data_IF_835440118948
#
_entry.id   IF_835440118948
#
_cell.length_a   1.000
_cell.length_b   1.000
_cell.length_c   1.000
_cell.angle_alpha   90.00
_cell.angle_beta   90.00
_cell.angle_gamma   90.00
#
_symmetry.space_group_name_H-M   'P 1'
#
loop_
_entity.id
_entity.type
_entity.pdbx_description
1 polymer ?
#
# COMPACT_ATOMS: atom_id res chain seq x y z
N UNK A 1 -45.37 -9.38 -50.07
CA UNK A 1 -44.02 -9.01 -49.25
C UNK A 1 -43.24 -7.96 -50.16
N UNK A 2 -43.89 -6.58 -49.28
CA UNK A 2 -43.85 -5.31 -49.54
C UNK A 2 -42.39 -4.83 -48.40
N UNK A 3 -41.12 -4.89 -49.14
CA UNK A 3 -40.04 -4.30 -48.25
C UNK A 3 -39.03 -5.35 -47.87
N UNK A 4 -38.39 -6.29 -48.99
CA UNK A 4 -37.32 -6.90 -48.95
C UNK A 4 -36.29 -6.31 -48.68
N UNK A 5 -35.80 -4.98 -49.32
CA UNK A 5 -34.60 -4.24 -49.55
C UNK A 5 -34.25 -4.25 -48.23
N UNK A 6 -34.57 -3.97 -47.36
CA UNK A 6 -34.19 -3.95 -45.89
C UNK A 6 -33.02 -4.86 -45.18
N UNK A 7 -33.57 -6.22 -45.68
CA UNK A 7 -33.46 -7.52 -45.20
C UNK A 7 -32.07 -8.12 -46.64
N UNK A 8 -32.33 -7.87 -47.29
CA UNK A 8 -31.15 -8.12 -48.60
C UNK A 8 -29.71 -7.00 -48.12
N UNK A 9 -30.44 -5.52 -47.30
CA UNK A 9 -29.00 -4.77 -47.43
C UNK A 9 -28.51 -5.19 -46.13
N UNK A 10 -29.41 -6.07 -45.34
CA UNK A 10 -28.31 -6.22 -43.58
C UNK A 10 -27.44 -7.33 -44.30
N UNK A 11 -28.36 -8.38 -45.22
CA UNK A 11 -27.64 -9.76 -44.78
C UNK A 11 -26.37 -9.49 -45.65
N UNK A 12 -26.44 -8.62 -46.84
CA UNK A 12 -25.36 -8.17 -48.03
C UNK A 12 -24.36 -7.65 -47.17
N UNK A 13 -24.72 -6.91 -46.11
CA UNK A 13 -23.37 -6.24 -45.16
C UNK A 13 -22.74 -7.03 -44.33
N UNK A 14 -23.45 -8.13 -43.80
CA UNK A 14 -23.30 -9.28 -42.64
C UNK A 14 -22.20 -9.97 -43.55
N UNK A 15 -22.61 -10.11 -44.74
CA UNK A 15 -21.95 -11.03 -46.08
C UNK A 15 -20.54 -10.43 -46.34
N UNK A 16 -20.69 -9.22 -46.67
CA UNK A 16 -19.55 -8.40 -46.59
C UNK A 16 -18.50 -8.46 -45.53
N UNK A 17 -19.14 -7.81 -44.24
CA UNK A 17 -18.39 -8.49 -43.27
C UNK A 17 -17.67 -9.69 -42.17
N UNK A 18 -18.31 -10.58 -43.35
CA UNK A 18 -17.51 -12.10 -42.69
C UNK A 18 -16.67 -12.19 -43.96
N UNK A 19 -16.84 -12.24 -44.95
CA UNK A 19 -15.73 -12.15 -46.16
C UNK A 19 -14.75 -11.45 -45.66
N UNK A 20 -14.89 -10.56 -45.36
CA UNK A 20 -13.81 -9.13 -45.47
C UNK A 20 -12.92 -9.74 -43.57
N UNK A 21 -14.10 -10.17 -42.83
CA UNK A 21 -13.13 -10.68 -41.79
C UNK A 21 -12.61 -12.08 -41.89
N UNK A 22 -12.81 -13.01 -42.68
CA UNK A 22 -12.01 -14.00 -43.06
C UNK A 22 -11.01 -13.79 -43.93
N UNK A 23 -10.75 -13.02 -45.01
CA UNK A 23 -9.57 -12.51 -45.54
C UNK A 23 -8.81 -12.15 -44.19
N UNK A 24 -9.26 -10.42 -43.50
CA UNK A 24 -8.37 -10.25 -42.76
C UNK A 24 -7.76 -11.29 -41.36
N UNK A 25 -8.66 -12.02 -41.44
CA UNK A 25 -7.98 -13.18 -40.40
C UNK A 25 -6.64 -14.24 -41.02
N UNK A 26 -7.35 -14.45 -42.03
CA UNK A 26 -5.89 -15.20 -43.54
C UNK A 26 -4.49 -14.24 -43.12
N UNK A 27 -4.87 -13.05 -43.39
CA UNK A 27 -4.04 -12.40 -43.56
C UNK A 27 -2.78 -11.22 -42.71
N UNK A 28 -3.88 -11.55 -41.94
CA UNK A 28 -3.25 -10.85 -40.47
C UNK A 28 -2.95 -11.87 -39.63
N UNK A 29 -2.86 -13.33 -39.50
CA UNK A 29 -2.70 -14.25 -38.45
C UNK A 29 -1.26 -14.41 -38.77
N UNK A 30 -0.33 -14.51 -37.56
CA UNK A 30 1.27 -14.93 -37.83
C UNK A 30 0.96 -16.20 -38.35
N UNK A 31 2.14 -16.28 -38.97
CA UNK A 31 2.73 -17.45 -39.40
C UNK A 31 2.34 -18.86 -38.49
N UNK A 32 2.91 -19.02 -37.40
CA UNK A 32 2.86 -20.02 -35.90
C UNK A 32 1.83 -19.87 -35.05
N UNK A 33 0.70 -18.61 -35.35
CA UNK A 33 -0.34 -18.86 -34.11
C UNK A 33 -1.36 -19.96 -34.75
N UNK A 34 -1.30 -20.42 -33.27
CA UNK A 34 -2.23 -21.30 -32.98
C UNK A 34 -1.69 -22.84 -33.02
N UNK A 35 -0.26 -22.75 -33.28
CA UNK A 35 0.76 -24.23 -33.63
C UNK A 35 0.10 -25.03 -32.13
N UNK A 36 0.66 -24.51 -31.09
CA UNK A 36 0.58 -24.81 -29.77
C UNK A 36 -0.14 -24.46 -28.44
N UNK A 37 -1.17 -23.38 -28.99
CA UNK A 37 -1.98 -22.29 -28.47
C UNK A 37 -2.59 -21.27 -28.71
N UNK A 38 -3.61 -20.39 -28.39
CA UNK A 38 -4.01 -19.53 -28.80
C UNK A 38 -3.15 -18.44 -28.68
N UNK A 39 -1.75 -17.99 -29.25
CA UNK A 39 -1.18 -17.63 -29.22
C UNK A 39 0.23 -17.65 -30.59
N UNK A 40 0.91 -16.67 -31.26
CA UNK A 40 1.86 -16.62 -31.84
C UNK A 40 3.58 -17.79 -31.09
N UNK A 41 3.63 -18.60 -32.00
CA UNK A 41 4.58 -19.66 -31.30
C UNK A 41 5.87 -19.14 -30.85
N UNK A 42 6.21 -18.71 -32.39
CA UNK A 42 7.74 -17.85 -32.17
C UNK A 42 7.56 -16.87 -31.53
N UNK A 43 6.87 -16.02 -30.93
CA UNK A 43 6.72 -14.94 -29.63
C UNK A 43 7.88 -15.58 -28.08
N UNK A 44 7.57 -17.49 -28.48
CA UNK A 44 8.68 -17.53 -27.44
C UNK A 44 9.69 -17.52 -27.73
N UNK A 45 10.31 -18.11 -28.59
CA UNK A 45 11.86 -18.23 -28.77
C UNK A 45 11.91 -16.54 -28.52
N UNK A 46 11.54 -15.90 -29.31
CA UNK A 46 11.77 -14.46 -29.21
C UNK A 46 11.74 -13.76 -28.18
N UNK A 47 10.80 -14.33 -26.94
CA UNK A 47 10.80 -13.00 -25.70
C UNK A 47 11.69 -13.83 -25.40
N UNK A 48 11.96 -15.51 -25.08
CA UNK A 48 13.64 -15.69 -24.11
C UNK A 48 14.61 -15.77 -25.00
N UNK A 49 14.75 -14.99 -25.67
CA UNK A 49 16.04 -14.10 -26.20
C UNK A 49 16.61 -12.89 -26.07
N UNK A 50 15.54 -12.07 -25.37
CA UNK A 50 15.53 -11.17 -24.44
C UNK A 50 16.90 -11.27 -23.39
N UNK A 51 17.70 -9.99 -23.56
CA UNK A 51 18.17 -9.57 -22.32
C UNK A 51 17.31 -9.65 -20.92
N UNK A 52 17.34 -10.08 -19.99
CA UNK A 52 17.10 -9.76 -18.68
C UNK A 52 17.39 -8.59 -18.04
N UNK A 53 17.30 -7.20 -18.00
CA UNK A 53 17.74 -6.27 -17.79
C UNK A 53 17.08 -6.17 -16.06
N UNK A 54 16.07 -6.86 -15.71
CA UNK A 54 15.62 -6.49 -14.44
C UNK A 54 16.46 -7.13 -13.31
N UNK A 55 17.17 -6.64 -12.15
CA UNK A 55 18.01 -7.41 -11.47
C UNK A 55 17.26 -8.21 -10.08
N UNK A 56 16.34 -7.70 -9.80
CA UNK A 56 15.36 -8.22 -8.71
C UNK A 56 16.10 -7.58 -7.40
N UNK A 57 15.33 -7.44 -6.38
CA UNK A 57 15.33 -6.52 -5.46
C UNK A 57 16.45 -7.37 -4.57
N UNK A 58 16.87 -8.64 -4.71
CA UNK A 58 17.76 -9.03 -3.43
C UNK A 58 19.25 -8.52 -4.08
N UNK A 59 19.57 -7.64 -5.29
CA UNK A 59 20.52 -7.89 -6.06
C UNK A 59 20.63 -6.02 -5.06
N UNK A 60 19.86 -5.59 -5.33
CA UNK A 60 19.80 -4.01 -4.51
C UNK A 60 20.17 -3.99 -3.20
N UNK A 61 19.77 -5.32 -2.45
CA UNK A 61 19.94 -5.75 -0.61
C UNK A 61 21.70 -5.75 -0.70
N UNK A 62 22.31 -5.98 -1.53
CA UNK A 62 24.01 -6.56 -1.83
C UNK A 62 24.74 -4.98 -1.64
N UNK A 63 24.25 -3.92 -1.88
CA UNK A 63 24.68 -2.83 -1.75
C UNK A 63 24.37 -1.86 -1.19
N UNK A 64 22.65 -1.93 -1.05
CA UNK A 64 21.63 -1.21 0.17
C UNK A 64 20.99 -1.88 1.00
N UNK A 65 21.82 -2.70 1.95
CA UNK A 65 21.47 -3.12 3.00
C UNK A 65 19.93 -2.67 4.19
N UNK A 66 20.96 -1.27 4.37
CA UNK A 66 19.99 -0.23 5.42
C UNK A 66 18.45 -0.24 4.53
N UNK A 67 18.51 -0.22 3.64
CA UNK A 67 17.22 0.26 2.72
C UNK A 67 16.43 -0.93 2.28
N UNK A 68 16.82 -2.10 2.33
CA UNK A 68 16.85 -3.25 1.70
C UNK A 68 15.90 -3.49 3.02
N UNK A 69 16.43 -3.83 4.32
CA UNK A 69 16.38 -4.01 5.25
C UNK A 69 14.77 -3.20 6.56
N UNK A 70 14.49 -2.11 6.10
CA UNK A 70 13.75 -0.92 5.87
C UNK A 70 12.43 -1.31 4.96
N UNK A 71 12.24 -1.82 3.83
CA UNK A 71 11.61 -1.91 2.85
C UNK A 71 10.60 -3.53 3.18
N UNK A 72 11.57 -4.70 3.51
CA UNK A 72 11.24 -5.98 3.48
C UNK A 72 10.41 -5.86 4.96
N UNK A 73 10.99 -4.63 6.36
CA UNK A 73 9.92 -4.75 7.03
C UNK A 73 8.89 -4.07 7.24
N UNK A 74 8.68 -3.06 6.51
CA UNK A 74 7.35 -2.41 6.09
C UNK A 74 6.21 -3.42 4.44
N UNK A 75 5.12 -2.51 4.28
CA UNK A 75 3.85 -3.37 4.02
C UNK A 75 4.56 -3.16 2.30
N UNK A 76 5.10 -2.72 1.92
CA UNK A 76 5.78 -2.52 0.52
C UNK A 76 6.74 -4.07 -0.15
N UNK A 77 7.32 -4.77 0.91
CA UNK A 77 8.17 -5.56 1.01
C UNK A 77 7.59 -6.56 -0.05
N UNK A 78 6.79 -6.79 -0.67
CA UNK A 78 5.95 -7.66 -1.89
C UNK A 78 6.21 -6.63 -3.41
N UNK A 79 6.55 -5.35 -3.20
CA UNK A 79 6.60 -4.16 -4.37
C UNK A 79 8.30 -4.21 -4.54
N UNK A 80 8.76 -5.07 -5.67
CA UNK A 80 9.96 -4.94 -6.02
C UNK A 80 10.37 -3.47 -6.12
N UNK A 81 11.80 -3.12 -6.03
CA UNK A 81 12.17 -1.94 -6.18
C UNK A 81 12.37 -1.31 -7.34
N UNK A 82 12.02 -2.32 -8.16
CA UNK A 82 12.02 -2.07 -10.36
C UNK A 82 10.81 -1.59 -10.35
N UNK A 83 9.96 -1.72 -9.83
CA UNK A 83 8.70 -1.19 -10.36
C UNK A 83 8.53 0.34 -9.89
N UNK A 84 9.42 0.42 -8.55
CA UNK A 84 9.34 2.03 -8.59
C UNK A 84 10.69 3.06 -9.24
N UNK A 85 11.92 2.01 -9.32
CA UNK A 85 13.07 2.92 -9.84
C UNK A 85 13.64 2.48 -11.25
N UNK A 86 12.70 1.50 -11.73
CA UNK A 86 13.68 0.35 -13.35
C UNK A 86 14.03 -0.20 -13.00
N UNK A 87 14.43 -0.58 -13.80
CA UNK A 87 15.22 -2.21 -14.28
C UNK A 87 16.40 -2.05 -13.36
N UNK A 88 17.34 -1.61 -12.98
CA UNK A 88 18.86 -1.17 -11.95
C UNK A 88 20.28 -1.77 -12.94
N UNK A 89 19.66 -2.81 -14.05
CA UNK A 89 20.93 -3.06 -14.99
C UNK A 89 21.74 -2.01 -15.02
N UNK A 90 21.28 -0.75 -15.90
CA UNK A 90 22.58 0.03 -16.09
C UNK A 90 24.12 0.64 -14.76
N UNK A 91 22.65 0.82 -13.61
CA UNK A 91 23.19 0.93 -12.26
C UNK A 91 24.01 0.34 -11.87
N UNK A 92 23.83 -0.86 -11.90
CA UNK A 92 24.46 -2.57 -10.56
C UNK A 92 25.90 -2.17 -11.78
N UNK A 93 25.75 -2.18 -13.02
CA UNK A 93 26.92 -2.28 -14.17
C UNK A 93 27.52 -0.84 -14.05
N UNK A 94 27.20 0.15 -13.80
CA UNK A 94 28.14 1.11 -13.32
C UNK A 94 29.24 0.97 -12.55
N UNK A 95 28.70 0.30 -11.35
CA UNK A 95 29.81 0.50 -9.99
C UNK A 95 30.26 -0.96 -10.06
N UNK A 96 29.78 -1.95 -10.75
CA UNK A 96 30.25 -3.55 -10.54
C UNK A 96 31.36 -3.94 -12.09
N UNK A 97 31.25 -3.08 -12.74
CA UNK A 97 32.10 -3.64 -14.15
C UNK A 97 33.09 -2.14 -14.36
N UNK A 98 34.63 -2.46 -14.02
CA UNK A 98 35.54 -1.61 -14.37
C UNK A 98 35.97 -1.26 -15.68
N UNK A 99 34.83 -2.04 -16.84
CA UNK A 99 35.34 -1.17 -18.13
C UNK A 99 34.23 -0.91 -18.82
N UNK A 100 33.30 -0.71 -17.75
CA UNK A 100 32.00 -0.09 -18.31
C UNK A 100 32.18 1.59 -18.83
N UNK A 101 31.34 1.75 -20.27
CA UNK A 101 31.23 3.21 -20.88
C UNK A 101 30.25 3.54 -20.43
N UNK A 102 29.50 3.53 -19.56
CA UNK A 102 28.48 4.34 -18.75
C UNK A 102 28.51 5.49 -18.22
N UNK A 103 28.08 6.51 -18.40
CA UNK A 103 28.20 7.81 -17.52
C UNK A 103 27.65 7.38 -16.37
N UNK A 104 27.71 8.22 -14.88
CA UNK A 104 27.01 8.43 -14.03
C UNK A 104 25.43 9.01 -13.95
N UNK A 105 25.27 9.98 -15.28
CA UNK A 105 23.70 10.29 -15.22
C UNK A 105 23.35 9.05 -15.75
N UNK A 106 23.41 8.24 -16.98
CA UNK A 106 22.87 6.95 -17.47
C UNK A 106 23.14 5.62 -16.39
N UNK A 107 23.11 5.77 -15.36
CA UNK A 107 23.47 5.01 -14.42
C UNK A 107 22.66 5.55 -13.56
N UNK A 108 22.08 6.45 -13.64
CA UNK A 108 21.69 7.19 -12.21
C UNK A 108 20.03 6.40 -12.39
N UNK A 109 19.74 5.88 -11.17
CA UNK A 109 18.57 5.78 -10.63
C UNK A 109 17.38 6.93 -10.31
N UNK A 110 16.18 6.96 -11.00
CA UNK A 110 15.31 7.80 -10.80
C UNK A 110 15.06 7.96 -9.46
N UNK A 111 14.81 9.56 -8.51
CA UNK A 111 14.63 9.48 -7.58
C UNK A 111 13.63 10.20 -7.21
N UNK A 112 12.90 10.99 -8.32
CA UNK A 112 11.64 11.94 -8.14
C UNK A 112 10.53 10.97 -8.11
N UNK A 113 10.11 11.07 -7.16
CA UNK A 113 8.65 10.68 -6.75
C UNK A 113 7.80 11.81 -6.95
N UNK A 114 6.65 11.78 -8.06
CA UNK A 114 5.73 12.54 -7.92
C UNK A 114 4.30 11.94 -7.69
N UNK A 115 3.52 12.67 -7.63
CA UNK A 115 2.01 12.34 -6.14
C UNK A 115 1.28 11.03 -7.69
N UNK A 116 1.66 11.60 -8.68
CA UNK A 116 1.11 10.34 -9.75
C UNK A 116 1.86 9.28 -9.63
N UNK A 117 2.95 8.97 -8.92
CA UNK A 117 3.73 7.80 -8.85
C UNK A 117 3.10 6.47 -7.86
N UNK A 118 2.88 7.19 -6.61
CA UNK A 118 2.13 6.94 -5.23
C UNK A 118 0.47 6.77 -6.02
N UNK A 119 -0.06 7.18 -6.50
CA UNK A 119 -1.48 7.11 -6.76
C UNK A 119 -1.71 6.54 -7.93
N UNK A 120 -0.78 5.83 -9.01
CA UNK A 120 -0.95 4.72 -9.97
C UNK A 120 -1.46 3.43 -8.77
N UNK A 121 -1.16 3.46 -8.01
CA UNK A 121 -1.43 1.82 -7.16
C UNK A 121 -2.09 2.25 -6.29
N UNK A 122 -2.03 3.28 -5.55
CA UNK A 122 -2.84 3.62 -4.27
C UNK A 122 -4.28 4.27 -4.45
N UNK A 123 -4.75 5.27 -5.58
CA UNK A 123 -5.61 5.92 -5.77
C UNK A 123 -6.76 5.16 -5.80
N UNK A 124 -8.09 5.61 -5.07
CA UNK A 124 -9.13 4.83 -4.87
C UNK A 124 -10.33 5.00 -6.30
N UNK A 125 -10.14 3.44 -6.89
CA UNK A 125 -10.70 3.75 -7.92
C UNK A 125 -12.38 2.41 -7.77
N UNK A 126 -13.70 2.60 -8.16
CA UNK A 126 -14.61 1.51 -8.13
C UNK A 126 -14.15 -0.08 -8.50
N UNK A 127 -13.05 -0.08 -9.64
CA UNK A 127 -12.92 -1.68 -9.97
C UNK A 127 -11.95 -1.98 -9.15
N UNK A 128 -11.45 -1.52 -8.20
CA UNK A 128 -10.34 -2.15 -6.97
C UNK A 128 -10.94 -2.69 -5.77
N UNK A 129 -10.18 -3.65 -5.19
CA UNK A 129 -10.94 -4.44 -4.27
C UNK A 129 -10.81 -3.88 -2.74
N UNK A 130 -11.35 -3.02 -2.35
CA UNK A 130 -11.30 -2.43 -0.48
C UNK A 130 -10.33 -3.05 -0.02
N UNK A 131 -10.00 -4.18 -0.34
CA UNK A 131 -8.96 -4.82 0.83
C UNK A 131 -7.27 -4.56 -0.21
N UNK A 132 -7.17 -3.92 -1.18
CA UNK A 132 -5.94 -3.25 -1.17
C UNK A 132 -6.55 -1.59 -0.60
N UNK A 133 -4.97 -1.00 -0.33
CA UNK A 133 -5.05 0.11 0.40
C UNK A 133 -5.13 1.13 -0.48
N UNK A 134 -6.47 2.28 -0.62
CA UNK A 134 -7.29 3.19 -1.43
C UNK A 134 -7.02 4.15 -0.97
N UNK A 135 -6.86 5.46 -1.14
CA UNK A 135 -6.81 7.16 -0.78
C UNK A 135 -7.88 7.79 -2.03
N UNK A 136 -8.57 8.26 -1.30
CA UNK A 136 -9.04 9.46 -2.32
C UNK A 136 -8.12 11.09 -2.17
N UNK A 137 -6.71 11.22 -2.54
CA UNK A 137 -6.15 12.23 -2.56
C UNK A 137 -6.67 13.48 -1.24
N UNK A 138 -7.59 14.05 -1.97
CA UNK A 138 -8.78 14.81 -1.14
C UNK A 138 -9.19 14.85 0.34
N UNK A 139 -9.54 13.18 0.31
CA UNK A 139 -10.44 12.47 1.64
C UNK A 139 -8.97 12.95 2.84
N UNK A 140 -7.99 12.45 2.38
CA UNK A 140 -5.96 11.80 2.89
C UNK A 140 -5.64 12.76 3.38
N UNK A 141 -5.84 14.19 2.58
CA UNK A 141 -5.03 15.45 2.90
C UNK A 141 -5.99 16.18 4.04
N UNK A 142 -7.26 15.89 3.52
CA UNK A 142 -8.79 16.64 4.37
C UNK A 142 -8.12 15.99 6.35
N UNK A 143 -7.95 14.56 5.72
CA UNK A 143 -8.11 13.79 7.46
C UNK A 143 -6.17 14.65 8.54
N UNK A 144 -5.53 14.70 7.80
CA UNK A 144 -4.51 15.35 8.13
C UNK A 144 -3.76 16.34 7.89
N UNK A 145 -5.40 17.42 7.85
CA UNK A 145 -5.20 18.96 7.83
C UNK A 145 -4.23 19.57 6.97
N UNK A 146 -3.53 18.77 5.44
CA UNK A 146 -2.66 19.14 4.63
C UNK A 146 -3.49 20.23 4.31
N UNK A 147 -2.73 21.40 4.11
CA UNK A 147 -3.11 22.96 3.70
C UNK A 147 -3.08 23.08 1.48
N UNK A 148 -1.39 22.47 1.68
CA UNK A 148 -1.49 22.19 0.25
C UNK A 148 -1.45 21.00 -0.47
N UNK A 149 -2.20 21.14 -1.52
CA UNK A 149 -2.58 19.61 -2.25
C UNK A 149 -1.47 18.75 -3.03
N UNK A 150 -0.59 19.82 -3.60
CA UNK A 150 0.32 20.02 -4.19
C UNK A 150 1.61 19.10 -3.34
N UNK A 151 1.58 19.06 -2.10
CA UNK A 151 2.37 18.29 -1.01
C UNK A 151 3.04 17.13 -2.05
N UNK A 152 3.65 16.76 -1.53
CA UNK A 152 4.27 15.05 -1.80
C UNK A 152 4.02 14.55 -1.30
N UNK A 153 3.75 12.65 -1.31
CA UNK A 153 3.33 12.05 -0.32
C UNK A 153 5.18 11.58 0.52
N UNK A 154 5.97 11.77 -0.21
CA UNK A 154 7.08 11.89 0.27
C UNK A 154 7.12 12.29 1.37
N UNK A 155 6.79 13.54 1.82
CA UNK A 155 7.20 14.31 2.57
C UNK A 155 6.55 13.73 4.05
N UNK A 156 5.90 12.64 4.48
CA UNK A 156 5.66 12.24 4.65
C UNK A 156 5.52 10.76 5.38
N UNK A 157 5.67 9.91 4.01
CA UNK A 157 5.62 8.54 3.84
C UNK A 157 6.91 8.12 3.61
N UNK A 158 7.66 7.50 4.17
CA UNK A 158 9.23 7.02 3.43
C UNK A 158 8.41 5.90 2.04
N UNK A 159 9.13 5.85 1.20
CA UNK A 159 8.74 4.81 0.22
C UNK A 159 8.93 3.48 0.28
N UNK A 160 10.37 3.75 0.96
CA UNK A 160 10.58 2.03 1.38
C UNK A 160 10.47 1.71 3.05
N UNK A 161 9.74 2.63 3.92
CA UNK A 161 8.75 2.42 5.27
C UNK A 161 7.49 3.43 5.19
N UNK A 162 6.54 2.97 4.57
CA UNK A 162 5.36 3.81 3.68
C UNK A 162 4.29 3.78 5.52
N UNK A 163 4.15 2.65 6.01
CA UNK A 163 3.40 2.85 7.00
C UNK A 163 3.99 2.69 8.48
N UNK A 164 5.29 2.74 8.75
CA UNK A 164 6.42 2.47 9.58
C UNK A 164 5.73 1.72 10.67
N UNK A 165 5.84 0.58 10.38
CA UNK A 165 5.69 -0.60 11.18
C UNK A 165 6.27 -0.27 12.79
N UNK A 166 5.65 -1.28 13.52
CA UNK A 166 6.56 -1.43 14.55
C UNK A 166 6.78 -2.49 15.23
N UNK A 167 6.69 -3.31 13.84
CA UNK A 167 7.57 -5.01 13.97
C UNK A 167 7.20 -5.11 12.63
N UNK A 168 8.50 -6.02 11.94
CA UNK A 168 8.54 -6.88 10.35
C UNK A 168 7.23 -7.17 10.27
N UNK A 169 6.79 -7.28 8.94
CA UNK A 169 5.87 -7.63 8.16
C UNK A 169 5.76 -9.65 8.45
N UNK A 170 6.54 -10.40 9.05
CA UNK A 170 6.74 -11.76 9.31
C UNK A 170 6.43 -11.83 10.62
N UNK A 171 6.40 -10.96 11.35
CA UNK A 171 6.11 -11.23 12.79
C UNK A 171 4.61 -10.44 13.18
N UNK A 172 3.94 -10.39 11.81
CA UNK A 172 2.56 -10.01 12.02
C UNK A 172 1.93 -11.15 12.39
N UNK A 173 0.50 -10.98 12.88
CA UNK A 173 -0.19 -12.25 13.53
C UNK A 173 -1.35 -12.13 12.63
N UNK A 174 -1.75 -13.52 12.12
CA UNK A 174 -2.51 -14.11 11.42
C UNK A 174 -4.17 -13.87 12.52
N UNK A 175 -4.97 -12.80 11.63
CA UNK A 175 -6.25 -13.28 12.07
C UNK A 175 -7.40 -13.52 11.43
N UNK A 176 -8.67 -13.79 11.85
CA UNK A 176 -9.53 -14.24 10.84
C UNK A 176 -10.22 -12.82 9.96
N UNK A 177 -10.68 -13.53 8.97
CA UNK A 177 -11.39 -12.05 8.17
C UNK A 177 -12.03 -11.15 8.83
N UNK A 178 -11.99 -10.09 8.99
CA UNK A 178 -12.48 -9.10 9.27
C UNK A 178 -13.07 -8.22 8.46
N UNK A 179 -14.27 -8.29 8.08
CA UNK A 179 -15.25 -7.53 7.22
C UNK A 179 -15.26 -6.22 7.48
N UNK A 180 -14.79 -5.11 6.69
CA UNK A 180 -15.28 -3.54 7.03
C UNK A 180 -16.57 -3.23 6.00
N UNK A 181 -17.11 -1.90 6.96
CA UNK A 181 -18.57 -1.64 5.70
C UNK A 181 -18.31 -1.12 4.32
N UNK A 182 -17.58 -0.75 4.07
CA UNK A 182 -17.08 -0.01 2.85
C UNK A 182 -16.24 -1.32 1.68
N UNK A 183 -16.55 -2.54 2.04
CA UNK A 183 -15.40 -3.36 1.55
C UNK A 183 -17.23 -4.18 0.56
N UNK A 184 -18.30 -3.55 0.99
CA UNK A 184 -19.71 -3.65 0.03
C UNK A 184 -20.71 -2.96 0.19
N UNK A 185 -20.08 -1.42 0.85
CA UNK A 185 -20.76 -0.36 0.82
C UNK A 185 -19.71 1.08 0.33
N UNK A 186 -20.54 2.17 -0.82
CA UNK A 186 -19.77 2.75 -1.36
C UNK A 186 -19.68 4.44 -0.41
N UNK A 187 -21.08 4.16 0.30
CA UNK A 187 -20.97 5.55 1.12
C UNK A 187 -21.41 4.76 2.60
N UNK A 188 -21.70 5.57 3.38
CA UNK A 188 -21.77 4.78 5.10
C UNK A 188 -23.32 4.46 5.02
N UNK A 189 -23.78 3.31 5.87
CA UNK A 189 -25.20 3.10 5.44
C UNK A 189 -25.69 4.58 6.56
N UNK A 190 -27.30 4.44 6.45
CA UNK A 190 -27.43 5.06 7.22
C UNK A 190 -28.50 4.13 8.87
N UNK A 191 -28.55 3.16 8.52
CA UNK A 191 -28.80 1.80 9.54
C UNK A 191 -28.18 1.09 10.15
N UNK A 192 -28.56 0.49 11.21
CA UNK A 192 -27.40 -0.11 11.21
C UNK A 192 -27.84 -1.72 11.22
N UNK A 193 -26.80 -1.85 10.95
CA UNK A 193 -26.38 -3.46 9.46
C UNK A 193 -27.46 -4.73 10.45
N UNK A 194 -27.46 -5.05 11.56
CA UNK A 194 -28.43 -6.10 12.04
C UNK A 194 -29.56 -5.78 12.47
N UNK A 195 -30.14 -4.35 11.78
CA UNK A 195 -31.97 -4.12 11.59
C UNK A 195 -32.32 -4.17 10.38
N UNK A 196 -30.93 -4.59 9.88
CA UNK A 196 -31.34 -4.91 8.06
C UNK A 196 -32.09 -5.93 7.43
N UNK A 197 -32.72 -6.59 7.32
CA UNK A 197 -33.24 -7.70 7.08
C UNK A 197 -32.38 -8.81 5.85
N UNK A 198 -31.73 -9.86 6.15
CA UNK A 198 -30.83 -10.67 4.98
C UNK A 198 -29.49 -9.41 4.68
N UNK A 199 -29.59 -8.81 5.57
CA UNK A 199 -27.97 -8.43 5.71
C UNK A 199 -27.03 -9.74 6.06
N UNK A 200 -25.84 -9.69 5.38
CA UNK A 200 -24.53 -10.56 6.14
C UNK A 200 -24.17 -10.49 7.02
N UNK A 201 -23.96 -11.32 8.07
CA UNK A 201 -23.14 -11.77 9.20
C UNK A 201 -21.85 -11.22 9.07
N UNK A 202 -21.20 -9.82 9.68
CA UNK A 202 -20.36 -9.63 9.27
C UNK A 202 -19.21 -9.69 10.42
N UNK A 203 -18.26 -9.65 10.79
CA UNK A 203 -17.35 -9.94 12.06
C UNK A 203 -16.59 -8.12 11.98
N UNK A 204 -16.70 -8.27 12.94
CA UNK A 204 -15.66 -7.19 13.84
C UNK A 204 -14.97 -6.84 14.65
N UNK A 205 -14.05 -6.35 15.38
CA UNK A 205 -12.92 -6.32 16.43
C UNK A 205 -13.90 -6.40 17.46
N UNK A 206 -15.01 -5.40 17.82
CA UNK A 206 -16.07 -5.78 19.01
C UNK A 206 -16.20 -7.36 19.61
N UNK A 207 -16.54 -8.34 18.16
CA UNK A 207 -16.63 -9.23 18.46
C UNK A 207 -15.97 -10.58 18.97
N UNK A 208 -14.73 -10.14 18.91
CA UNK A 208 -13.29 -10.62 19.84
C UNK A 208 -12.70 -9.80 21.04
N UNK A 209 -12.76 -8.22 20.82
CA UNK A 209 -12.04 -7.82 21.81
C UNK A 209 -12.84 -6.83 22.21
N UNK A 210 -14.06 -7.23 22.87
CA UNK A 210 -15.31 -5.88 23.13
C UNK A 210 -14.40 -4.98 23.86
N UNK A 211 -13.59 -5.39 25.21
CA UNK A 211 -13.39 -4.75 26.27
C UNK A 211 -11.71 -3.63 25.84
N UNK A 212 -11.37 -4.11 24.58
CA UNK A 212 -10.42 -2.48 23.86
C UNK A 212 -11.77 -1.59 23.24
N UNK A 213 -12.38 -2.80 22.28
CA UNK A 213 -13.26 -1.76 21.75
C UNK A 213 -14.04 -0.81 22.54
N UNK A 214 -14.36 -0.98 24.04
CA UNK A 214 -15.32 0.17 24.41
C UNK A 214 -13.95 1.18 25.23
N UNK A 215 -12.81 0.62 25.97
CA UNK A 215 -11.55 1.54 26.33
C UNK A 215 -11.46 2.20 25.46
N UNK A 216 -11.04 1.72 24.36
CA UNK A 216 -10.49 2.95 23.10
C UNK A 216 -11.23 3.99 22.85
N UNK A 217 -12.82 3.93 22.93
CA UNK A 217 -14.02 4.80 22.91
C UNK A 217 -13.78 5.86 23.43
N UNK A 218 -12.69 5.79 24.62
CA UNK A 218 -12.89 6.62 26.17
C UNK A 218 -11.29 7.24 26.17
N UNK A 219 -10.74 7.41 24.77
CA UNK A 219 -9.55 8.14 24.66
C UNK A 219 -9.48 9.16 23.26
N UNK A 220 -8.60 9.98 23.50
CA UNK A 220 -8.23 11.14 22.62
C UNK A 220 -7.99 10.65 21.19
N UNK A 221 -7.63 9.67 20.87
CA UNK A 221 -7.34 8.89 19.63
C UNK A 221 -8.73 8.18 18.72
N UNK A 222 -9.79 8.23 19.35
CA UNK A 222 -10.77 7.42 19.56
C UNK A 222 -11.75 7.88 18.27
N UNK A 223 -11.61 9.02 17.66
CA UNK A 223 -11.81 9.73 16.25
C UNK A 223 -11.57 8.86 14.99
N UNK A 224 -10.21 8.01 15.35
CA UNK A 224 -9.60 6.95 13.85
C UNK A 224 -10.17 5.87 14.33
N UNK A 225 -10.06 5.21 12.91
CA UNK A 225 -10.54 3.45 13.23
C UNK A 225 -9.58 2.94 13.97
N UNK A 226 -9.52 1.66 14.62
CA UNK A 226 -8.84 0.87 14.83
C UNK A 226 -7.82 0.38 13.80
N UNK A 227 -8.54 0.39 12.48
CA UNK A 227 -7.76 -0.34 11.17
C UNK A 227 -6.70 1.02 10.86
N UNK A 228 -6.61 2.32 11.64
CA UNK A 228 -5.44 3.28 11.21
C UNK A 228 -3.99 2.86 11.82
N UNK A 229 -4.11 2.21 13.22
CA UNK A 229 -2.87 1.59 13.82
C UNK A 229 -2.65 0.17 13.44
N UNK A 230 -3.69 -0.48 13.21
CA UNK A 230 -3.65 -1.72 13.10
C UNK A 230 -4.15 -2.26 11.61
N UNK A 231 -3.25 -2.19 10.93
CA UNK A 231 -3.42 -2.26 9.53
C UNK A 231 -3.63 -3.58 9.09
N UNK A 232 -5.10 -4.07 8.44
CA UNK A 232 -5.33 -5.36 8.37
C UNK A 232 -5.47 -5.64 6.95
N UNK A 233 -4.74 -6.47 6.63
CA UNK A 233 -4.35 -6.96 5.32
C UNK A 233 -4.66 -8.37 4.88
N UNK A 234 -5.54 -8.51 4.05
CA UNK A 234 -6.50 -9.49 3.42
C UNK A 234 -5.12 -10.75 2.72
N UNK A 235 -5.11 -12.05 3.26
CA UNK A 235 -4.43 -12.55 2.50
C UNK A 235 -4.73 -13.73 1.75
N UNK A 236 -5.96 -13.84 1.92
CA UNK A 236 -6.80 -14.90 1.24
C UNK A 236 -8.80 -14.70 1.74
N UNK A 237 -9.02 -15.64 1.54
CA UNK A 237 -11.06 -15.78 1.75
C UNK A 237 -11.43 -15.66 3.44
N UNK A 238 -10.23 -16.07 4.07
CA UNK A 238 -10.66 -17.38 5.80
C UNK A 238 -9.59 -15.82 6.24
N UNK A 239 -8.46 -15.33 6.10
CA UNK A 239 -7.65 -14.74 6.95
C UNK A 239 -6.92 -14.08 6.13
N UNK A 240 -6.42 -12.73 7.40
CA UNK A 240 -5.08 -11.71 6.81
C UNK A 240 -4.52 -11.65 8.09
N UNK A 241 -3.72 -10.80 7.79
CA UNK A 241 -2.70 -10.48 9.20
C UNK A 241 -2.86 -8.83 9.57
N UNK A 242 -2.43 -8.19 10.77
CA UNK A 242 -2.70 -7.05 11.52
C UNK A 242 -1.17 -6.70 11.79
N UNK A 243 -1.18 -5.70 10.87
CA UNK A 243 0.38 -4.88 11.16
C UNK A 243 0.33 -3.92 11.89
N UNK A 244 0.97 -3.74 13.21
CA UNK A 244 0.98 -2.96 13.87
C UNK A 244 1.45 -1.37 13.42
N UNK A 245 0.96 -0.09 13.38
CA UNK A 245 1.84 1.03 13.52
C UNK A 245 1.74 1.67 15.31
N UNK A 246 2.79 2.07 15.36
CA UNK A 246 3.16 2.57 16.85
C UNK A 246 4.38 2.75 16.29
N UNK A 247 5.23 3.01 15.81
CA UNK A 247 6.60 3.80 15.49
C UNK A 247 6.50 4.95 15.74
N UNK A 248 7.23 5.62 16.78
CA UNK A 248 7.45 6.91 16.38
C UNK A 248 7.83 8.06 15.30
N UNK A 249 7.60 7.57 14.11
CA UNK A 249 7.56 7.87 12.71
C UNK A 249 6.22 8.05 12.19
N UNK A 250 5.50 6.97 13.06
CA UNK A 250 4.31 6.70 12.34
C UNK A 250 2.95 8.07 13.20
N UNK A 251 3.58 8.38 14.24
CA UNK A 251 2.98 9.54 15.41
C UNK A 251 3.48 11.12 14.63
N UNK A 252 3.76 11.01 14.25
CA UNK A 252 4.89 12.21 13.65
C UNK A 252 4.24 12.42 12.19
N UNK A 253 3.45 11.25 11.44
CA UNK A 253 2.95 11.68 10.11
C UNK A 253 2.09 12.37 10.04
N UNK A 254 1.37 13.12 11.82
CA UNK A 254 -0.18 13.81 12.32
C UNK A 254 0.75 14.75 12.88
N UNK A 255 1.32 14.62 13.97
CA UNK A 255 1.94 15.71 15.28
C UNK A 255 3.33 16.48 14.37
N UNK A 256 3.91 15.88 13.95
CA UNK A 256 5.04 16.62 13.42
C UNK A 256 4.97 18.44 12.89
N UNK A 257 5.18 19.43 13.29
CA UNK A 257 4.90 20.32 12.64
C UNK A 257 5.60 20.99 11.21
N UNK A 258 5.07 21.03 10.72
CA UNK A 258 4.96 21.19 8.80
C UNK A 258 4.58 22.71 8.80
N UNK A 259 5.13 23.37 7.39
CA UNK A 259 4.51 24.56 7.40
C UNK A 259 3.12 24.12 5.97
N UNK A 260 3.09 23.12 6.28
CA UNK A 260 1.59 22.57 5.28
C UNK A 260 0.69 21.98 5.54
N UNK A 261 0.70 22.37 6.55
CA UNK A 261 -0.04 21.19 7.85
C UNK A 261 -1.00 22.86 8.86
N UNK A 262 -2.21 22.48 9.12
CA UNK A 262 -2.73 23.59 9.81
C UNK A 262 -2.54 23.20 11.23
N UNK A 263 -1.85 23.83 12.28
CA UNK A 263 -1.72 23.87 13.17
C UNK A 263 -3.00 23.87 14.63
N UNK A 264 -4.01 24.43 13.80
CA UNK A 264 -5.42 24.35 14.57
C UNK A 264 -5.78 23.13 14.03
N UNK A 265 -5.74 21.70 13.79
CA UNK A 265 -6.23 20.81 13.68
C UNK A 265 -5.57 19.89 14.87
N UNK A 266 -4.65 19.00 14.32
CA UNK A 266 -3.82 17.81 15.67
C UNK A 266 -2.62 18.97 15.90
N UNK A 267 -2.89 18.69 17.43
CA UNK A 267 -1.78 18.91 18.06
C UNK A 267 -0.29 18.73 17.52
N UNK A 268 0.47 19.93 17.26
CA UNK A 268 2.03 19.30 16.51
C UNK A 268 3.25 19.92 17.58
N UNK A 269 3.76 18.90 17.26
CA UNK A 269 5.32 19.28 17.86
C UNK A 269 6.34 19.73 17.03
N UNK A 270 7.77 20.00 17.59
CA UNK A 270 8.86 20.46 16.77
C UNK A 270 9.59 18.68 17.47
N UNK A 271 9.39 18.02 16.48
CA UNK A 271 10.36 16.64 17.13
C UNK A 271 11.63 16.78 17.63
N UNK A 272 12.07 17.56 17.16
CA UNK A 272 13.68 17.69 17.38
C UNK A 272 13.67 18.40 19.32
N UNK A 273 12.91 19.45 19.70
CA UNK A 273 12.72 19.69 20.92
C UNK A 273 12.51 18.56 22.11
N UNK A 274 11.08 17.63 21.60
CA UNK A 274 10.47 16.85 22.27
C UNK A 274 11.21 15.70 22.11
N UNK A 275 11.99 15.30 21.58
CA UNK A 275 12.81 14.17 21.31
C UNK A 275 14.22 14.39 22.44
N UNK A 276 14.23 15.79 22.67
CA UNK A 276 15.32 16.31 24.20
C UNK A 276 14.66 16.21 24.94
N UNK A 277 13.94 17.08 25.14
CA UNK A 277 13.32 16.75 26.27
C UNK A 277 12.66 14.91 26.75
N UNK A 278 12.09 13.70 26.23
CA UNK A 278 12.61 12.41 25.96
C UNK A 278 13.64 11.70 26.74
N UNK A 279 14.94 12.41 25.59
CA UNK A 279 16.21 11.83 26.57
C UNK A 279 16.50 12.30 27.76
N UNK A 280 15.88 13.48 28.05
CA UNK A 280 16.09 13.75 29.62
C UNK A 280 15.29 13.15 30.53
N UNK A 281 14.03 12.89 30.79
CA UNK A 281 12.98 12.13 31.24
C UNK A 281 13.29 10.58 31.15
N UNK A 282 13.96 10.00 30.41
CA UNK A 282 14.05 8.57 29.79
C UNK A 282 15.49 7.95 30.15
N UNK A 283 16.51 9.02 30.81
CA UNK A 283 18.03 8.99 30.66
C UNK A 283 18.66 8.76 29.38
N UNK A 284 17.94 8.51 28.42
CA UNK A 284 18.83 7.82 27.09
C UNK A 284 19.30 9.16 26.53
N UNK A 285 19.80 8.65 25.44
CA UNK A 285 20.63 9.97 23.88
C UNK A 285 19.45 9.91 23.40
N UNK A 286 19.52 11.37 22.73
CA UNK A 286 18.23 11.30 21.22
C UNK A 286 18.30 10.26 20.52
N UNK A 287 19.80 9.67 20.39
CA UNK A 287 19.81 8.64 19.40
C UNK A 287 19.32 7.40 19.57
N UNK A 288 18.93 6.67 20.97
CA UNK A 288 18.84 5.75 21.63
C UNK A 288 17.19 5.92 21.58
N UNK A 289 16.43 7.04 21.99
CA UNK A 289 14.92 7.70 21.77
C UNK A 289 14.57 7.56 20.30
N UNK A 290 15.54 7.58 19.68
CA UNK A 290 14.94 7.98 18.24
C UNK A 290 15.08 6.73 17.48
N UNK A 291 16.10 5.73 17.74
CA UNK A 291 16.03 4.45 17.23
C UNK A 291 15.12 3.47 17.82
N UNK A 292 14.45 3.65 18.77
CA UNK A 292 14.05 2.75 19.38
C UNK A 292 12.12 3.16 18.93
N UNK A 293 11.88 2.21 18.30
CA UNK A 293 10.22 3.15 17.62
C UNK A 293 9.20 2.45 18.61
N UNK A 294 9.19 2.24 19.66
CA UNK A 294 8.18 2.01 20.91
C UNK A 294 8.49 3.70 22.18
N UNK A 295 9.34 4.11 22.10
CA UNK A 295 9.72 5.14 22.55
C UNK A 295 8.73 6.40 23.39
N UNK A 296 7.70 6.71 22.07
CA UNK A 296 6.79 6.96 22.44
C UNK A 296 5.84 6.70 22.85
N UNK A 297 5.13 5.57 22.62
CA UNK A 297 4.41 4.55 23.76
C UNK A 297 5.13 4.28 24.91
N UNK A 298 6.12 4.29 25.64
CA UNK A 298 7.00 4.84 26.75
C UNK A 298 6.27 5.67 27.52
N UNK A 299 5.61 6.83 27.14
CA UNK A 299 4.77 7.67 27.55
C UNK A 299 3.45 7.85 27.13
N UNK A 300 3.17 7.64 26.30
CA UNK A 300 2.01 8.13 25.86
C UNK A 300 0.78 7.10 25.33
N UNK A 301 0.99 5.87 25.77
CA UNK A 301 0.05 4.51 25.44
C UNK A 301 -1.48 5.05 25.98
N UNK A 302 -0.96 5.49 27.61
CA UNK A 302 -2.42 5.84 28.21
C UNK A 302 -3.30 6.92 27.22
N UNK A 303 -3.05 7.41 26.08
CA UNK A 303 -3.63 8.12 25.57
C UNK A 303 -4.65 7.08 23.95
N UNK A 304 -4.30 6.43 24.05
CA UNK A 304 -4.67 5.40 23.27
C UNK A 304 -5.71 4.10 23.81
N UNK A 305 -4.88 3.35 25.20
CA UNK A 305 -5.41 2.36 25.62
C UNK A 305 -5.03 1.62 26.90
N UNK A 306 -5.93 1.65 27.99
CA UNK A 306 -5.39 1.48 29.36
C UNK A 306 -4.19 0.16 29.41
N UNK A 307 -3.34 0.44 29.61
CA UNK A 307 -2.09 -0.68 30.01
C UNK A 307 -2.24 -2.14 30.61
N UNK A 308 -3.25 -1.88 32.10
CA UNK A 308 -3.67 -2.72 32.29
C UNK A 308 -4.61 -3.87 31.56
N UNK A 309 -5.69 -3.11 30.66
CA UNK A 309 -6.25 -3.90 29.87
C UNK A 309 -5.65 -4.43 29.27
N UNK A 310 -4.76 -4.04 28.27
CA UNK A 310 -3.72 -4.91 27.13
C UNK A 310 -2.48 -5.53 28.12
N UNK A 311 -1.87 -5.45 29.29
CA UNK A 311 -0.67 -6.17 29.93
C UNK A 311 -1.53 -7.42 30.01
N UNK A 312 -3.00 -7.38 31.17
CA UNK A 312 -4.14 -8.74 30.89
C UNK A 312 -3.79 -9.61 29.99
N UNK A 313 -3.83 -9.40 28.83
CA UNK A 313 -4.31 -9.70 27.60
C UNK A 313 -2.77 -10.26 26.65
N UNK A 314 -1.52 -9.60 27.18
CA UNK A 314 -0.01 -9.87 26.83
C UNK A 314 0.37 -11.58 27.63
N UNK A 315 0.09 -12.17 28.21
CA UNK A 315 0.21 -13.40 29.08
C UNK A 315 -0.01 -14.61 27.83
N UNK A 316 -0.95 -14.41 26.94
CA UNK A 316 -0.63 -15.13 26.01
C UNK A 316 -0.36 -14.86 24.54
N UNK A 317 1.25 -14.64 24.75
CA UNK A 317 2.76 -14.21 23.17
C UNK A 317 3.48 -14.09 23.57
N UNK A 318 3.83 -14.82 25.12
CA UNK A 318 5.59 -15.28 24.42
C UNK A 318 5.73 -16.36 24.06
N UNK A 319 5.90 -16.43 22.83
CA UNK A 319 6.88 -17.82 21.88
C UNK A 319 5.79 -17.20 20.09
#
# INVERSE_FOLDING_TARGET
MKDSNHVVRVFGLVALLLIGGGFAQRALRPKTFGETGHYRFDSLSEVLSQEVVHQGQQACGECHEDIYDLHDKDIHYNVECEDCHGPGNRHIHYYTDDETTLTEEEARMPTEYTLEGCLFCHRKLDARPNSFPEIDPVEHYAFLHVTDQKTKCIECHSPHEPTYLLAKVEEARIHPIIYQCDDCHETQPTEDYKEVEGHPVIFTCGDCHPAVVEDFKEHEHSFMSCTACHLFHVENETAGRIFKNGNGKFCLLCHEEKPFKDPEGVPQIVSKEHLAEMAEILDKTESEVQKDPRSCLECHFEYIHDPELISKGVTVGGL
#
